data_IF_550168354952
#
_entry.id   IF_550168354952
#
_cell.length_a   1.000
_cell.length_b   1.000
_cell.length_c   1.000
_cell.angle_alpha   90.00
_cell.angle_beta   90.00
_cell.angle_gamma   90.00
#
_symmetry.space_group_name_H-M   'P 1'
#
loop_
_entity.id
_entity.type
_entity.pdbx_description
1 polymer ?
#
# COMPACT_ATOMS: atom_id res chain seq x y z
N UNK A 1 32.49 7.44 1.22
CA UNK A 1 32.28 6.02 2.18
C UNK A 1 32.81 5.12 1.34
N UNK A 2 33.73 4.29 2.14
CA UNK A 2 34.22 3.42 1.78
C UNK A 2 33.38 1.94 2.13
N UNK A 3 32.76 1.25 0.96
CA UNK A 3 32.06 -0.07 0.98
C UNK A 3 32.95 -1.15 1.58
N UNK A 4 32.30 -1.88 2.34
CA UNK A 4 32.65 -2.83 2.83
C UNK A 4 32.78 -4.19 1.83
N UNK A 5 33.45 -4.95 1.17
CA UNK A 5 33.12 -5.66 0.11
C UNK A 5 32.34 -7.47 0.51
N UNK A 6 32.10 -6.82 1.71
CA UNK A 6 31.22 -8.22 3.06
C UNK A 6 30.13 -7.75 2.71
N UNK A 7 30.06 -6.31 3.10
CA UNK A 7 28.29 -5.88 2.72
C UNK A 7 27.29 -5.94 2.00
N UNK A 8 26.21 -6.59 2.51
CA UNK A 8 24.97 -7.29 1.65
C UNK A 8 24.44 -5.81 0.68
N UNK A 9 24.56 -5.42 -0.56
CA UNK A 9 23.72 -4.58 -1.65
C UNK A 9 22.36 -4.27 -0.50
N UNK A 10 21.88 -4.97 -0.41
CA UNK A 10 20.29 -4.91 0.51
C UNK A 10 20.60 -4.07 2.21
N UNK A 11 21.17 -4.51 2.73
CA UNK A 11 21.58 -3.52 3.53
C UNK A 11 22.37 -2.12 3.54
N UNK A 12 22.54 -2.27 2.78
CA UNK A 12 23.43 -0.79 2.72
C UNK A 12 22.14 0.22 1.75
N UNK A 13 21.52 -0.07 1.00
CA UNK A 13 20.67 0.04 0.44
C UNK A 13 19.06 0.63 1.61
N UNK A 14 19.18 -0.50 2.01
CA UNK A 14 17.97 -0.21 3.62
C UNK A 14 18.40 1.04 4.38
N UNK A 15 20.31 0.97 4.47
CA UNK A 15 20.92 1.77 5.59
C UNK A 15 20.85 3.17 4.70
N UNK A 16 20.34 3.61 3.81
CA UNK A 16 20.74 4.56 3.13
C UNK A 16 22.14 5.09 2.10
N UNK A 17 22.47 3.98 2.35
CA UNK A 17 24.26 4.15 2.02
C UNK A 17 24.82 4.45 0.40
N UNK A 18 23.53 3.63 -0.09
CA UNK A 18 23.65 3.45 -1.97
C UNK A 18 23.12 5.05 -2.37
N UNK A 19 23.27 5.66 -2.77
CA UNK A 19 22.68 6.85 -3.45
C UNK A 19 22.18 6.95 -4.41
N UNK A 20 20.85 7.19 -4.81
CA UNK A 20 20.17 7.07 -5.88
C UNK A 20 19.33 5.75 -5.85
N UNK A 21 18.69 4.86 -4.53
CA UNK A 21 18.24 3.56 -4.42
C UNK A 21 17.51 4.03 -3.07
N UNK A 22 16.27 3.69 -3.24
CA UNK A 22 15.16 3.74 -2.28
C UNK A 22 14.45 2.76 -2.25
N UNK A 23 14.35 1.79 -0.94
CA UNK A 23 13.69 0.87 -0.53
C UNK A 23 12.01 1.36 -0.24
N UNK A 24 11.34 0.56 -0.35
CA UNK A 24 9.90 0.49 -0.03
C UNK A 24 9.41 -1.12 0.52
N UNK A 25 9.17 -1.40 1.11
CA UNK A 25 8.48 -2.18 1.90
C UNK A 25 7.02 -2.07 1.78
N UNK A 26 6.20 -3.44 0.79
CA UNK A 26 4.74 -3.18 0.93
C UNK A 26 4.07 -4.53 1.22
N UNK A 27 3.87 -4.61 2.08
CA UNK A 27 2.47 -5.44 2.36
C UNK A 27 0.98 -5.21 2.49
N UNK A 28 0.36 -5.96 2.67
CA UNK A 28 -1.23 -6.04 2.46
C UNK A 28 -2.07 -7.46 2.77
N UNK A 29 -3.14 -6.85 3.40
CA UNK A 29 -4.00 -8.19 3.80
C UNK A 29 -5.16 -7.65 3.19
N UNK A 30 -5.91 -8.24 2.67
CA UNK A 30 -7.76 -8.82 2.56
C UNK A 30 -8.48 -10.03 3.28
N UNK A 31 -9.11 -9.37 4.24
CA UNK A 31 -9.91 -10.52 4.83
C UNK A 31 -11.24 -10.78 4.44
N UNK A 32 -11.83 -10.24 3.18
CA UNK A 32 -12.87 -10.66 2.76
C UNK A 32 -12.87 -10.73 1.19
N UNK A 33 -11.69 -11.18 0.92
CA UNK A 33 -11.30 -11.82 -0.85
C UNK A 33 -12.49 -12.93 -1.13
N UNK A 34 -13.42 -12.74 -1.79
CA UNK A 34 -14.56 -12.83 -2.84
C UNK A 34 -14.02 -13.86 -3.88
N UNK A 35 -15.23 -14.62 -5.17
CA UNK A 35 -14.87 -15.45 -6.01
C UNK A 35 -14.28 -14.23 -7.14
N UNK A 36 -14.24 -12.96 -7.18
CA UNK A 36 -14.08 -11.96 -7.90
C UNK A 36 -12.77 -11.78 -7.78
N UNK A 37 -11.48 -11.48 -8.83
CA UNK A 37 -10.38 -10.95 -8.38
C UNK A 37 -10.21 -9.23 -7.64
N UNK A 38 -9.70 -9.22 -6.43
CA UNK A 38 -10.06 -7.71 -6.02
C UNK A 38 -8.13 -7.69 -5.69
N UNK A 39 -7.69 -5.92 -5.37
CA UNK A 39 -6.54 -6.30 -4.95
C UNK A 39 -6.60 -6.84 -3.25
N UNK A 40 -4.79 -6.76 -3.26
CA UNK A 40 -4.60 -7.87 -1.48
C UNK A 40 -4.50 -6.56 -0.92
N UNK A 41 -5.91 -5.49 -0.57
CA UNK A 41 -6.04 -4.37 0.13
C UNK A 41 -6.35 -4.41 1.10
N UNK A 42 -6.93 -3.66 2.54
CA UNK A 42 -8.05 -4.29 3.54
C UNK A 42 -9.06 -3.11 2.35
N UNK A 43 -10.32 -4.12 2.42
CA UNK A 43 -11.56 -4.02 2.00
C UNK A 43 -11.26 -3.86 0.43
N UNK A 44 -10.25 -4.71 -0.48
CA UNK A 44 -10.35 -4.47 -1.65
C UNK A 44 -9.98 -3.61 -2.25
N UNK A 45 -9.00 -2.40 -1.49
CA UNK A 45 -9.59 -1.36 -2.30
C UNK A 45 -8.52 -0.83 -3.06
N UNK A 46 -8.29 -0.06 -4.21
CA UNK A 46 -7.27 0.58 -4.81
C UNK A 46 -7.73 1.43 -5.92
N UNK A 47 -7.71 2.81 -5.47
CA UNK A 47 -8.40 3.94 -6.63
C UNK A 47 -7.73 4.12 -7.84
N UNK A 48 -7.47 4.84 -9.01
CA UNK A 48 -7.07 4.72 -10.23
C UNK A 48 -7.84 5.69 -10.55
N UNK A 49 -8.34 6.72 -10.25
CA UNK A 49 -8.92 7.95 -10.94
C UNK A 49 -8.44 8.52 -12.49
N UNK A 50 -8.58 8.74 -13.21
CA UNK A 50 -7.85 9.73 -14.35
C UNK A 50 -7.02 11.11 -14.53
N UNK A 51 -7.32 11.57 -12.96
CA UNK A 51 -6.71 12.84 -12.60
C UNK A 51 -6.43 13.00 -10.96
N UNK A 52 -5.86 13.72 -10.71
CA UNK A 52 -5.77 13.69 -8.94
C UNK A 52 -6.92 14.64 -8.46
N UNK A 53 -7.10 13.88 -7.56
CA UNK A 53 -8.85 14.01 -6.77
C UNK A 53 -8.57 14.56 -5.63
N UNK A 54 -9.41 15.49 -4.89
CA UNK A 54 -8.88 15.89 -3.34
C UNK A 54 -9.57 15.07 -2.49
N UNK A 55 -8.84 14.66 -1.53
CA UNK A 55 -8.99 13.84 -0.74
C UNK A 55 -9.39 14.27 0.98
N UNK A 56 -9.99 13.29 1.77
CA UNK A 56 -10.45 13.74 3.34
C UNK A 56 -10.18 12.69 4.02
N UNK A 57 -9.53 12.81 5.25
CA UNK A 57 -9.50 11.91 6.23
C UNK A 57 -10.38 11.65 7.21
N UNK A 58 -10.92 10.85 8.02
CA UNK A 58 -12.07 10.77 8.79
C UNK A 58 -12.09 9.71 9.59
N UNK A 59 -12.21 9.62 11.14
CA UNK A 59 -12.64 8.67 12.05
C UNK A 59 -13.38 8.67 12.35
N UNK A 60 -14.17 7.27 12.62
CA UNK A 60 -15.07 6.47 13.20
C UNK A 60 -15.21 6.89 14.41
N UNK A 61 -13.65 7.61 15.77
CA UNK A 61 -14.22 8.05 16.63
C UNK A 61 -13.69 9.61 16.95
N UNK A 62 -14.68 10.29 17.86
CA UNK A 62 -14.35 11.20 18.57
C UNK A 62 -12.57 11.65 19.26
N UNK A 63 -12.24 10.55 19.59
CA UNK A 63 -11.17 10.27 20.25
C UNK A 63 -9.78 10.62 19.46
N UNK A 64 -9.68 9.95 18.09
CA UNK A 64 -8.85 10.43 17.04
C UNK A 64 -8.55 12.07 16.85
N UNK A 65 -8.34 12.75 18.03
CA UNK A 65 -7.96 13.85 17.53
C UNK A 65 -6.58 14.31 18.07
N UNK A 66 -6.49 16.12 17.66
CA UNK A 66 -4.79 16.29 17.96
C UNK A 66 -4.82 16.21 19.52
N UNK A 67 -5.91 16.64 20.08
CA UNK A 67 -5.69 16.25 21.77
C UNK A 67 -6.35 15.40 22.10
N UNK A 68 -6.83 14.18 21.62
CA UNK A 68 -7.14 13.04 21.61
C UNK A 68 -6.02 12.05 22.05
N UNK A 69 -7.00 10.90 22.97
CA UNK A 69 -6.28 10.03 23.28
C UNK A 69 -5.78 8.92 22.04
N UNK A 70 -6.42 8.57 20.94
CA UNK A 70 -6.48 8.16 19.84
C UNK A 70 -5.58 8.68 19.26
N UNK A 71 -5.59 8.49 17.54
CA UNK A 71 -4.42 9.09 16.59
C UNK A 71 -4.73 10.13 16.75
N UNK A 72 -3.57 11.20 16.74
CA UNK A 72 -3.67 12.56 16.17
C UNK A 72 -3.00 13.01 14.94
N UNK A 73 -1.98 12.13 14.46
CA UNK A 73 -1.45 13.29 13.15
C UNK A 73 -1.64 11.37 12.66
N UNK A 74 -1.90 11.71 10.94
CA UNK A 74 -1.63 10.29 9.91
C UNK A 74 -0.87 11.20 8.85
N UNK A 75 0.22 10.32 8.53
CA UNK A 75 1.01 10.61 7.65
C UNK A 75 0.31 9.57 5.91
N UNK A 76 0.08 10.67 5.07
CA UNK A 76 -0.49 9.74 3.80
C UNK A 76 0.21 9.86 2.67
N UNK A 77 0.58 8.54 2.17
CA UNK A 77 1.67 8.97 1.25
C UNK A 77 0.79 8.46 -0.30
N UNK A 78 1.44 8.93 -1.29
CA UNK A 78 0.79 8.74 -2.08
C UNK A 78 1.65 9.41 -3.64
N UNK A 79 0.67 9.61 -5.11
CA UNK A 79 1.32 10.40 -5.99
C UNK A 79 0.47 11.44 -6.20
N UNK A 80 1.03 12.57 -6.60
CA UNK A 80 0.42 13.70 -6.92
C UNK A 80 0.07 13.59 -8.44
N UNK A 81 -0.73 14.93 -9.00
CA UNK A 81 -1.26 15.43 -10.50
C UNK A 81 0.25 15.20 -11.42
N UNK A 82 1.41 14.91 -10.99
CA UNK A 82 2.39 15.19 -11.86
C UNK A 82 2.97 13.32 -11.67
N UNK A 83 2.79 12.60 -10.93
CA UNK A 83 2.95 10.95 -10.70
C UNK A 83 4.05 11.56 -9.59
N UNK A 84 4.49 12.23 -9.03
CA UNK A 84 5.99 12.34 -7.78
C UNK A 84 5.46 11.71 -6.81
N UNK A 85 5.84 11.23 -5.71
CA UNK A 85 6.01 10.45 -4.33
C UNK A 85 5.52 12.32 -3.82
N UNK A 86 4.85 12.12 -3.16
CA UNK A 86 4.34 12.76 -1.99
C UNK A 86 4.00 12.31 -0.33
N UNK A 87 4.32 12.43 0.51
CA UNK A 87 3.85 12.55 2.11
C UNK A 87 3.53 13.58 2.76
N UNK A 88 1.91 13.26 3.15
CA UNK A 88 1.58 14.28 3.41
C UNK A 88 0.82 14.51 5.37
N UNK A 89 1.27 14.77 6.21
CA UNK A 89 0.63 14.72 7.61
C UNK A 89 0.06 15.52 8.20
N UNK A 90 -1.40 15.04 8.69
CA UNK A 90 -2.50 15.83 8.91
C UNK A 90 -2.70 15.59 10.44
N UNK A 91 -3.37 16.59 10.60
CA UNK A 91 -3.92 16.50 12.28
C UNK A 91 -5.70 15.85 11.89
N UNK A 92 -5.45 14.72 12.92
CA UNK A 92 -6.88 14.20 13.15
C UNK A 92 -8.19 15.01 13.55
N UNK A 93 -9.45 15.42 12.93
CA UNK A 93 -9.96 15.76 13.73
C UNK A 93 -11.37 15.09 13.99
N UNK A 94 -11.21 13.96 14.59
CA UNK A 94 -12.18 12.75 14.90
C UNK A 94 -13.52 12.74 14.13
N UNK A 95 -14.55 12.86 14.43
CA UNK A 95 -15.82 12.46 13.32
C UNK A 95 -15.77 13.33 12.15
N UNK A 96 -14.55 14.74 12.23
CA UNK A 96 -15.03 15.93 11.77
C UNK A 96 -13.74 15.57 10.31
N UNK A 97 -14.33 15.52 9.11
CA UNK A 97 -13.40 15.06 8.06
C UNK A 97 -12.43 16.27 7.97
N UNK A 98 -10.89 15.93 7.60
CA UNK A 98 -9.73 17.06 7.44
C UNK A 98 -9.36 16.62 6.00
N UNK A 99 -9.22 17.31 5.37
CA UNK A 99 -8.66 17.87 3.92
C UNK A 99 -7.36 17.25 3.57
N UNK A 100 -6.64 16.70 2.97
CA UNK A 100 -5.27 16.73 2.18
C UNK A 100 -5.23 17.48 1.55
N UNK A 101 -4.27 18.51 2.39
CA UNK A 101 -3.54 19.29 1.29
C UNK A 101 -3.39 18.82 -0.17
N UNK A 102 -3.27 17.83 -0.63
CA UNK A 102 -2.24 17.58 -2.26
C UNK A 102 -3.73 17.05 -2.61
N UNK A 103 -3.81 17.15 -4.01
CA UNK A 103 -4.44 16.28 -4.46
C UNK A 103 -3.77 15.05 -5.41
N UNK A 104 -4.27 13.97 -5.04
CA UNK A 104 -3.80 12.60 -5.31
C UNK A 104 -3.96 11.78 -6.78
N UNK A 105 -3.33 11.31 -7.36
CA UNK A 105 -3.57 10.37 -8.14
C UNK A 105 -3.74 8.66 -7.78
N UNK A 106 -3.12 8.64 -7.14
CA UNK A 106 -3.01 7.51 -6.02
C UNK A 106 -2.50 7.77 -4.34
N UNK A 107 -3.18 6.93 -3.40
CA UNK A 107 -2.75 6.87 -2.23
C UNK A 107 -2.21 5.32 -2.05
N UNK A 108 -1.05 4.79 -1.62
CA UNK A 108 -0.97 3.56 -1.23
C UNK A 108 -0.43 3.30 0.25
N UNK A 109 -0.17 4.10 1.42
CA UNK A 109 -0.46 3.96 2.45
C UNK A 109 -0.30 5.09 3.12
N UNK A 110 -0.87 4.84 4.28
CA UNK A 110 -1.69 5.79 5.31
C UNK A 110 -0.99 5.09 6.93
N UNK A 111 -0.88 5.76 7.49
CA UNK A 111 -0.28 5.24 8.73
C UNK A 111 -0.55 6.47 10.27
N UNK A 112 -0.52 5.88 11.37
CA UNK A 112 -0.44 6.88 12.57
C UNK A 112 0.97 7.20 13.19
N UNK A 113 1.16 8.74 13.03
CA UNK A 113 2.34 9.15 12.86
C UNK A 113 2.84 9.72 14.50
N UNK A 114 1.52 10.19 15.40
CA UNK A 114 1.44 10.27 16.63
C UNK A 114 -0.39 10.13 17.47
N UNK A 115 -0.07 9.69 18.54
CA UNK A 115 -1.20 9.11 19.22
C UNK A 115 -0.70 9.40 20.35
N UNK A 116 -2.21 9.78 21.18
CA UNK A 116 -2.04 9.76 22.47
C UNK A 116 -2.14 9.01 23.68
N UNK A 117 -2.04 7.68 23.43
CA UNK A 117 -1.69 6.44 24.26
C UNK A 117 -0.61 6.36 24.41
N UNK A 118 0.56 6.21 23.58
CA UNK A 118 1.50 5.15 23.17
C UNK A 118 2.24 5.56 24.23
N UNK A 119 1.92 5.78 25.65
CA UNK A 119 2.95 5.82 26.38
C UNK A 119 2.79 4.58 27.58
N UNK A 120 1.24 3.82 27.27
CA UNK A 120 0.48 2.72 27.74
C UNK A 120 0.35 1.74 27.39
N UNK A 121 1.42 0.42 27.20
CA UNK A 121 1.13 -0.99 26.55
C UNK A 121 0.19 -2.36 27.11
N UNK A 122 0.04 -2.85 26.42
CA UNK A 122 -0.51 -2.74 24.97
C UNK A 122 -1.51 -1.44 24.58
N UNK A 123 -1.06 -0.80 23.51
CA UNK A 123 -2.19 0.55 23.48
C UNK A 123 -2.28 0.58 21.99
N UNK A 124 -3.85 0.33 21.44
CA UNK A 124 -4.17 0.75 20.31
C UNK A 124 -3.40 2.42 19.43
N UNK A 125 -3.04 2.16 18.41
CA UNK A 125 -2.60 3.63 17.71
C UNK A 125 -3.63 4.75 17.50
N UNK A 126 -4.84 3.81 17.67
CA UNK A 126 -6.53 4.89 17.00
C UNK A 126 -7.24 4.21 17.71
N UNK A 127 -8.61 5.33 17.71
CA UNK A 127 -9.75 4.44 18.09
C UNK A 127 -10.78 3.89 17.37
N UNK A 128 -11.15 5.03 16.98
CA UNK A 128 -12.10 4.82 15.59
C UNK A 128 -11.18 3.69 14.05
N UNK A 129 -12.35 3.89 13.18
CA UNK A 129 -11.71 3.13 11.90
C UNK A 129 -11.31 4.48 10.91
N UNK A 130 -9.58 4.32 10.65
CA UNK A 130 -8.98 5.88 9.77
C UNK A 130 -9.40 5.57 8.18
N UNK A 131 -10.36 6.04 8.00
CA UNK A 131 -10.87 6.08 6.60
C UNK A 131 -10.04 7.22 5.58
N UNK A 132 -9.56 7.18 4.48
CA UNK A 132 -9.09 7.99 3.51
C UNK A 132 -10.15 8.16 2.67
N UNK A 133 -10.82 9.03 2.35
CA UNK A 133 -11.84 8.92 1.07
C UNK A 133 -11.90 10.43 -0.06
N UNK A 134 -12.51 10.16 -0.98
CA UNK A 134 -12.94 11.48 -1.91
C UNK A 134 -13.40 12.29 -0.79
N UNK A 135 -13.00 13.77 -1.30
CA UNK A 135 -13.85 14.91 -0.73
C UNK A 135 -14.94 14.98 -1.11
N UNK A 136 -15.89 15.18 0.34
CA UNK A 136 -17.73 15.22 0.50
C UNK A 136 -18.13 14.06 0.49
N UNK A 137 -17.73 12.99 1.45
CA UNK A 137 -17.79 11.89 1.60
C UNK A 137 -17.96 10.70 0.31
N UNK A 138 -16.88 10.86 -0.43
CA UNK A 138 -17.23 9.84 -1.66
C UNK A 138 -16.24 8.88 -1.62
N UNK A 139 -16.07 7.92 -2.33
CA UNK A 139 -15.51 7.02 -2.60
C UNK A 139 -14.44 6.41 -1.23
N UNK A 140 -14.38 5.36 -0.60
CA UNK A 140 -13.21 5.33 -0.23
C UNK A 140 -11.75 5.12 -0.77
N UNK A 141 -10.32 5.14 -0.35
CA UNK A 141 -9.22 5.19 -0.54
C UNK A 141 -8.59 3.76 -0.26
N UNK A 142 -8.07 4.44 1.36
CA UNK A 142 -7.62 3.75 2.28
C UNK A 142 -8.55 3.51 3.49
N UNK A 143 -8.40 2.22 4.45
CA UNK A 143 -8.50 1.93 5.49
C UNK A 143 -7.97 1.34 6.82
N UNK A 144 -7.97 1.76 7.71
CA UNK A 144 -7.46 1.34 8.76
C UNK A 144 -8.09 0.56 10.01
N UNK A 145 -9.23 -0.25 10.03
CA UNK A 145 -9.72 -0.96 11.18
C UNK A 145 -9.66 -0.57 12.29
N UNK A 146 -10.40 -0.11 12.96
CA UNK A 146 -10.06 -0.70 14.67
C UNK A 146 -10.09 -1.84 15.49
N UNK A 147 -11.53 -2.51 14.77
CA UNK A 147 -11.68 -4.23 14.94
C UNK A 147 -10.54 -4.54 15.44
N UNK A 148 -10.12 -5.82 16.37
CA UNK A 148 -9.31 -6.50 16.58
C UNK A 148 -8.18 -5.71 17.22
N UNK A 149 -6.95 -5.90 16.83
CA UNK A 149 -5.65 -5.11 17.27
C UNK A 149 -5.88 -3.54 16.45
N UNK A 150 -5.80 -2.75 16.34
CA UNK A 150 -5.17 -1.18 15.73
C UNK A 150 -4.11 -1.42 15.13
N UNK A 151 -3.55 -1.41 13.55
CA UNK A 151 -2.44 -1.56 13.47
C UNK A 151 -2.07 -0.42 13.14
N UNK A 152 -2.65 0.80 12.87
CA UNK A 152 -1.79 2.20 13.23
C UNK A 152 -1.44 2.56 11.33
N UNK A 153 -1.36 1.16 10.41
CA UNK A 153 -1.14 1.62 9.33
C UNK A 153 -1.95 0.92 8.30
N UNK A 154 -2.23 1.36 6.96
CA UNK A 154 -2.99 0.59 6.48
C UNK A 154 -2.36 -0.83 5.35
N UNK A 155 -2.79 -1.82 5.37
CA UNK A 155 -2.39 -2.85 4.86
C UNK A 155 -2.90 -3.24 3.20
N UNK A 156 -2.44 -2.51 2.19
CA UNK A 156 -1.81 -2.52 0.90
C UNK A 156 -0.87 -2.82 -0.16
N UNK A 157 -1.22 -4.17 -0.48
CA UNK A 157 -0.19 -5.03 -1.29
C UNK A 157 -0.34 -4.77 -2.49
N UNK A 158 -0.32 -3.09 -3.07
CA UNK A 158 -0.40 -2.76 -4.23
C UNK A 158 0.76 -1.17 -4.09
N UNK A 159 1.70 -0.89 -5.12
CA UNK A 159 2.33 0.13 -5.18
C UNK A 159 1.89 1.06 -6.33
N UNK A 160 2.33 2.59 -6.33
CA UNK A 160 2.67 2.75 -7.83
C UNK A 160 4.07 3.28 -8.35
N UNK A 161 4.73 2.91 -9.23
CA UNK A 161 6.16 3.82 -9.41
C UNK A 161 5.80 4.70 -9.72
N UNK A 162 7.05 5.71 -8.97
CA UNK A 162 6.42 7.35 -9.45
C UNK A 162 7.36 7.57 -10.91
N UNK A 163 6.81 8.94 -11.47
CA UNK A 163 7.46 9.40 -12.70
C UNK A 163 8.90 9.12 -12.08
N UNK A 164 9.53 9.03 -13.11
CA UNK A 164 11.35 8.98 -13.50
C UNK A 164 12.01 8.09 -12.53
N UNK A 165 10.95 7.39 -11.72
CA UNK A 165 11.42 5.87 -11.17
C UNK A 165 11.89 4.72 -11.57
N UNK A 166 12.73 4.29 -11.50
CA UNK A 166 12.46 2.37 -12.00
C UNK A 166 12.44 1.44 -10.80
N UNK A 167 11.82 0.98 -10.69
CA UNK A 167 11.93 -0.53 -9.86
C UNK A 167 12.12 -2.12 -10.04
N UNK A 168 12.52 -2.09 -8.89
CA UNK A 168 12.23 -3.71 -9.00
C UNK A 168 11.95 -4.66 -8.11
N UNK A 169 11.11 -5.76 -7.96
CA UNK A 169 10.29 -6.32 -7.07
C UNK A 169 11.34 -7.08 -6.25
N UNK A 170 11.48 -7.64 -5.36
CA UNK A 170 12.30 -8.71 -4.83
C UNK A 170 11.42 -9.74 -3.65
N UNK A 171 11.50 -11.11 -2.88
CA UNK A 171 11.06 -12.17 -2.78
C UNK A 171 9.58 -11.57 -2.14
N UNK A 172 8.50 -12.47 -2.30
CA UNK A 172 7.05 -12.44 -1.89
C UNK A 172 7.01 -13.34 -1.20
N UNK A 173 6.03 -13.05 0.16
CA UNK A 173 5.57 -13.83 1.09
C UNK A 173 4.05 -13.49 0.80
N UNK A 174 3.08 -14.89 0.58
CA UNK A 174 1.97 -15.17 0.84
C UNK A 174 1.45 -16.01 1.70
N UNK A 175 0.25 -15.54 2.14
CA UNK A 175 -0.76 -16.18 3.14
C UNK A 175 -2.32 -16.34 2.54
N UNK A 176 -2.36 -17.66 2.75
CA UNK A 176 -3.74 -17.73 1.96
C UNK A 176 -4.51 -18.50 3.64
N UNK A 177 -5.70 -18.43 3.89
CA UNK A 177 -7.10 -19.04 4.51
C UNK A 177 -6.30 -20.90 4.73
N UNK A 178 -6.57 -21.22 5.64
CA UNK A 178 -6.03 -22.76 5.68
C UNK A 178 -7.73 -22.79 5.21
N UNK A 179 -7.37 -24.44 4.78
CA UNK A 179 -8.64 -24.81 4.13
C UNK A 179 -9.05 -24.41 2.86
N UNK A 180 -8.66 -23.18 2.19
CA UNK A 180 -9.22 -22.75 1.19
C UNK A 180 -8.37 -22.62 -0.45
N UNK A 181 -8.52 -22.68 -0.99
CA UNK A 181 -7.98 -22.79 -2.45
C UNK A 181 -8.36 -21.37 -2.76
N UNK A 182 -7.15 -20.30 -3.05
CA UNK A 182 -7.26 -18.83 -3.80
C UNK A 182 -6.57 -19.06 -5.10
N UNK A 183 -6.66 -18.12 -6.11
CA UNK A 183 -5.86 -17.97 -7.65
C UNK A 183 -5.24 -16.28 -7.24
N UNK A 184 -3.78 -16.43 -7.24
CA UNK A 184 -3.22 -15.18 -6.33
C UNK A 184 -1.96 -14.87 -8.10
N UNK A 185 -2.53 -13.44 -8.62
CA UNK A 185 -1.69 -12.17 -9.56
C UNK A 185 -0.79 -11.74 -8.97
N UNK A 186 0.34 -11.80 -9.42
CA UNK A 186 1.04 -10.24 -9.38
C UNK A 186 0.87 -9.76 -10.49
N UNK A 187 0.32 -8.26 -10.39
CA UNK A 187 -0.23 -7.53 -11.85
C UNK A 187 0.95 -6.69 -11.66
N UNK A 188 1.01 -6.37 -13.18
CA UNK A 188 1.24 -4.73 -13.57
C UNK A 188 0.49 -3.84 -14.64
N UNK A 189 0.70 -2.41 -14.50
CA UNK A 189 -0.34 -1.75 -15.45
C UNK A 189 0.98 -0.56 -15.88
N UNK A 190 1.20 -1.05 -17.30
CA UNK A 190 2.46 -0.02 -17.64
C UNK A 190 1.79 1.52 -18.09
N UNK A 191 2.71 2.28 -17.92
CA UNK A 191 1.97 3.70 -18.46
C UNK A 191 0.80 4.02 -17.87
N UNK A 192 0.34 4.30 -16.33
CA UNK A 192 -0.56 4.04 -15.58
C UNK A 192 -1.11 5.98 -15.41
N UNK A 193 -0.41 6.65 -16.01
CA UNK A 193 -0.48 7.73 -16.69
C UNK A 193 -1.70 8.44 -17.58
N UNK A 194 -1.80 6.98 -18.89
CA UNK A 194 -2.04 7.71 -20.11
C UNK A 194 -3.53 6.82 -19.68
N UNK A 195 -4.54 7.75 -19.60
CA UNK A 195 -5.69 7.64 -19.33
C UNK A 195 -6.50 7.84 -20.75
N UNK A 196 -6.17 8.29 -21.62
CA UNK A 196 -6.96 8.00 -23.46
C UNK A 196 -6.43 6.95 -23.95
N UNK A 197 -7.70 6.64 -24.76
CA UNK A 197 -7.82 5.18 -25.69
C UNK A 197 -6.52 5.38 -26.96
N UNK A 198 -5.64 3.85 -26.87
CA UNK A 198 -5.52 3.01 -26.29
C UNK A 198 -5.02 3.76 -24.36
N UNK A 199 -5.26 3.12 -23.79
CA UNK A 199 -4.66 3.26 -22.25
C UNK A 199 -4.24 1.54 -21.93
N UNK A 200 -3.26 1.89 -20.96
CA UNK A 200 -2.27 0.32 -20.60
C UNK A 200 -3.35 -0.35 -20.16
N UNK A 201 -3.62 -1.47 -20.30
CA UNK A 201 -4.32 -2.68 -19.81
C UNK A 201 -3.59 -3.19 -18.63
N UNK A 202 -4.16 -3.73 -17.19
CA UNK A 202 -3.55 -4.88 -16.33
C UNK A 202 -2.97 -5.56 -16.87
N UNK A 203 -1.98 -6.59 -16.66
CA UNK A 203 -1.26 -7.83 -16.75
C UNK A 203 -0.86 -8.50 -15.93
N UNK A 204 -1.15 -9.57 -15.98
CA UNK A 204 -0.75 -10.86 -15.12
C UNK A 204 0.84 -11.05 -15.35
N UNK A 205 1.78 -11.11 -14.50
CA UNK A 205 2.66 -11.88 -14.74
C UNK A 205 2.85 -12.82 -13.62
N UNK A 206 3.09 -12.97 -12.20
CA UNK A 206 3.20 -14.45 -11.84
C UNK A 206 1.64 -14.63 -11.86
N UNK A 207 1.22 -16.26 -11.74
CA UNK A 207 0.25 -16.38 -11.74
C UNK A 207 0.35 -17.66 -10.89
N UNK A 208 -0.40 -18.03 -9.77
CA UNK A 208 -0.22 -18.58 -8.68
C UNK A 208 -2.11 -19.07 -8.91
N UNK A 209 -2.20 -20.19 -9.01
CA UNK A 209 -3.55 -21.14 -8.75
C UNK A 209 -3.39 -22.22 -8.09
N UNK A 210 -4.73 -21.67 -7.52
CA UNK A 210 -5.35 -23.23 -6.07
C UNK A 210 -3.97 -23.51 -5.00
N UNK A 211 -3.59 -22.36 -4.50
CA UNK A 211 -3.06 -21.78 -3.44
C UNK A 211 -3.64 -22.14 -2.48
N UNK A 212 -3.78 -23.18 -1.56
CA UNK A 212 -3.56 -23.65 0.03
C UNK A 212 -3.57 -23.39 0.58
N UNK A 213 -3.78 -22.85 1.99
CA UNK A 213 -3.49 -22.95 3.49
C UNK A 213 -2.22 -22.85 4.39
N UNK A 214 -1.19 -21.71 3.57
CA UNK A 214 -0.38 -21.50 4.50
C UNK A 214 0.71 -20.47 3.65
N UNK A 215 1.77 -20.03 4.81
CA UNK A 215 2.66 -19.26 4.51
C UNK A 215 3.28 -19.45 3.09
N UNK A 216 3.79 -19.16 1.89
CA UNK A 216 4.59 -19.51 0.92
C UNK A 216 5.48 -18.38 1.03
N UNK A 217 6.91 -19.11 1.09
CA UNK A 217 7.81 -17.71 0.80
C UNK A 217 8.24 -18.25 -0.67
N UNK A 218 7.81 -16.95 -1.76
CA UNK A 218 8.17 -17.44 -3.03
C UNK A 218 9.93 -16.69 -3.70
N UNK A 219 10.77 -17.24 -3.06
CA UNK A 219 12.07 -16.97 -3.61
C UNK A 219 12.44 -17.17 -4.94
N UNK A 220 12.43 -15.61 -5.38
CA UNK A 220 12.60 -15.64 -7.10
C UNK A 220 14.20 -15.43 -7.16
N UNK A 221 14.77 -16.24 -7.74
CA UNK A 221 16.35 -16.03 -7.44
C UNK A 221 17.12 -15.30 -8.29
N UNK A 222 15.86 -14.36 -8.94
CA UNK A 222 16.17 -12.85 -9.36
C UNK A 222 14.74 -11.63 -9.35
N UNK A 223 15.31 -10.81 -9.18
CA UNK A 223 14.18 -9.79 -9.36
C UNK A 223 13.25 -9.39 -10.05
N UNK A 224 12.15 -9.01 -9.96
CA UNK A 224 11.21 -8.55 -11.28
C UNK A 224 10.94 -7.18 -11.91
N UNK A 225 11.04 -7.24 -13.28
CA UNK A 225 11.28 -5.76 -13.35
C UNK A 225 12.56 -5.62 -14.26
N UNK A 226 12.88 -4.47 -14.40
CA UNK A 226 12.74 -3.21 -14.14
C UNK A 226 11.35 -2.75 -14.20
N UNK A 227 10.23 -1.85 -13.61
CA UNK A 227 9.20 -1.80 -13.86
C UNK A 227 9.64 -0.38 -14.19
N UNK A 228 8.95 0.76 -15.23
CA UNK A 228 9.46 1.44 -15.43
C UNK A 228 8.19 2.84 -15.20
N UNK A 229 8.27 3.83 -14.49
CA UNK A 229 7.37 4.67 -13.77
C UNK A 229 6.69 5.61 -15.08
N UNK A 230 5.42 6.26 -14.62
CA UNK A 230 4.01 5.75 -13.67
C UNK A 230 4.17 4.16 -14.06
N UNK A 231 3.90 3.42 -13.00
CA UNK A 231 3.46 1.78 -13.60
C UNK A 231 2.78 1.90 -11.87
N UNK A 232 1.66 0.87 -11.95
CA UNK A 232 1.09 0.16 -10.96
C UNK A 232 1.46 -1.20 -10.90
N UNK A 233 1.73 -1.56 -9.85
CA UNK A 233 2.39 -3.39 -9.28
C UNK A 233 1.39 -3.28 -8.29
N UNK A 234 1.36 -4.80 -8.17
CA UNK A 234 0.87 -5.32 -6.85
C UNK A 234 0.08 -6.49 -7.06
N UNK A 235 -0.47 -6.95 -5.89
CA UNK A 235 -1.41 -8.23 -5.76
C UNK A 235 -3.00 -8.53 -5.37
N UNK A 236 -3.34 -8.89 -6.81
CA UNK A 236 -4.85 -9.27 -6.61
C UNK A 236 -5.12 -10.59 -6.33
N UNK A 237 -6.24 -10.92 -6.10
CA UNK A 237 -6.32 -13.13 -5.61
C UNK A 237 -8.09 -12.74 -5.55
N UNK A 238 -8.65 -14.02 -5.76
CA UNK A 238 -9.66 -14.47 -5.27
C UNK A 238 -9.91 -16.00 -5.04
N UNK A 239 -11.17 -16.23 -4.53
CA UNK A 239 -11.26 -17.87 -4.04
C UNK A 239 -11.97 -18.50 -4.95
N UNK A 240 -12.18 -19.54 -5.36
CA UNK A 240 -12.69 -20.53 -6.17
C UNK A 240 -14.49 -20.05 -5.58
N UNK A 241 -14.64 -20.36 -4.51
CA UNK A 241 -15.89 -20.68 -3.92
C UNK A 241 -15.64 -19.56 -2.47
N UNK A 242 -16.71 -19.19 -1.57
CA UNK A 242 -17.01 -18.20 -1.02
C UNK A 242 -16.15 -17.01 -0.39
N UNK A 243 -15.66 -16.97 0.81
CA UNK A 243 -14.69 -15.66 1.19
C UNK A 243 -13.40 -16.07 1.98
N UNK A 244 -12.10 -15.66 2.09
CA UNK A 244 -11.36 -16.00 2.80
C UNK A 244 -10.15 -14.87 3.00
N UNK A 245 -9.08 -14.90 3.81
CA UNK A 245 -8.07 -13.85 3.58
C UNK A 245 -6.98 -14.39 2.91
N UNK A 246 -6.40 -13.44 2.29
CA UNK A 246 -4.92 -13.12 1.23
C UNK A 246 -4.01 -12.24 2.36
N UNK A 247 -3.05 -12.62 2.58
CA UNK A 247 -2.08 -11.48 2.80
C UNK A 247 -0.63 -11.85 2.10
N UNK A 248 -0.28 -10.49 1.48
CA UNK A 248 1.07 -10.64 0.76
C UNK A 248 2.57 -10.06 1.38
N UNK A 249 3.61 -9.74 1.24
CA UNK A 249 4.24 -8.73 1.69
C UNK A 249 5.78 -9.10 0.78
N UNK A 250 6.20 -7.65 0.43
CA UNK A 250 7.20 -7.79 -0.70
C UNK A 250 8.13 -6.66 -0.73
N UNK A 251 9.30 -6.37 -1.05
CA UNK A 251 10.15 -5.60 -0.81
C UNK A 251 9.64 -4.76 -2.67
N UNK A 252 10.62 -3.87 -2.79
CA UNK A 252 10.86 -2.85 -3.65
C UNK A 252 12.64 -2.38 -3.73
N UNK A 253 13.17 -2.14 -4.39
CA UNK A 253 14.13 -1.30 -4.94
C UNK A 253 14.00 -0.33 -5.94
N UNK A 254 13.86 1.04 -5.69
CA UNK A 254 13.54 1.93 -6.66
C UNK A 254 14.57 2.46 -6.70
N UNK A 255 15.08 3.51 -8.12
CA UNK A 255 15.83 3.80 -8.23
C UNK A 255 15.97 5.04 -9.66
N UNK A 256 16.31 5.93 -9.76
CA UNK A 256 16.17 6.93 -10.73
C UNK A 256 16.27 6.43 -11.94
N UNK A 257 15.36 6.52 -13.08
CA UNK A 257 15.43 5.78 -14.17
C UNK A 257 16.32 6.85 -15.38
N UNK A 258 17.50 5.99 -15.72
CA UNK A 258 18.28 6.26 -16.16
C UNK A 258 18.11 6.70 -18.10
N UNK A 259 18.26 7.86 -18.26
CA UNK A 259 17.07 8.00 -19.93
C UNK A 259 18.77 7.46 -20.97
#
# INVERSE_FOLDING_TARGET
>A
MSFSPNDSFWLNVTRGLIDEYDEVHKFGTNDAVGTTFVPIARGGLYQTPTAAVALEIVSSSASDTLAGAGARTVTIEGLDAGWNYVSQTVNMNGLGAVSVPINLTRAFRMKVTDSGSYATQPVPSHVGDLTLRTAGAGPTWLLIPSAGFPRGQTQCGVYTVPNGKSAVVYPHYLSVDSNKSADVIFFTRDNADIVAAPFSAMKAGLELVGVTGFSLAIDVAAPQGPFVGPVDIGYMGRFGTGTGAISVDFEIVQYETTV
#
